data_IF_757798780617
#
_entry.id   IF_757798780617
#
_cell.length_a   1.000
_cell.length_b   1.000
_cell.length_c   1.000
_cell.angle_alpha   90.00
_cell.angle_beta   90.00
_cell.angle_gamma   90.00
#
_symmetry.space_group_name_H-M   'P 1'
#
loop_
_entity.id
_entity.type
_entity.pdbx_description
1 polymer ?
#
# COMPACT_ATOMS: atom_id res chain seq x y z
N UNK A 1 14.40 2.60 -3.05
CA UNK A 1 13.23 2.53 -1.62
C UNK A 1 13.84 1.20 -1.00
N UNK A 2 13.82 1.24 0.26
CA UNK A 2 14.06 0.59 1.65
C UNK A 2 12.83 -0.19 1.79
N UNK A 3 12.72 -1.75 2.04
CA UNK A 3 12.05 -2.86 2.70
C UNK A 3 12.62 -2.94 3.98
N UNK A 4 11.22 -2.90 4.90
CA UNK A 4 11.86 -2.93 6.50
C UNK A 4 11.06 -4.39 6.71
N UNK A 5 9.60 -4.98 6.02
CA UNK A 5 9.18 -5.98 6.34
C UNK A 5 8.68 -6.74 4.85
N UNK A 6 8.67 -7.70 4.64
CA UNK A 6 7.92 -8.68 3.79
C UNK A 6 7.44 -9.79 4.02
N UNK A 7 6.09 -10.04 3.94
CA UNK A 7 5.15 -10.85 4.52
C UNK A 7 5.06 -12.16 2.78
N UNK A 8 5.41 -13.03 2.65
CA UNK A 8 5.25 -14.02 1.40
C UNK A 8 4.59 -14.86 1.75
N UNK A 9 4.06 -15.76 0.70
CA UNK A 9 2.77 -16.83 0.54
C UNK A 9 1.57 -16.61 0.76
N UNK A 10 0.93 -15.65 0.34
CA UNK A 10 -0.50 -15.60 0.76
C UNK A 10 -0.70 -15.79 -1.28
N UNK A 11 -2.02 -16.07 -1.49
CA UNK A 11 -2.95 -16.37 -2.26
C UNK A 11 -3.17 -14.69 -2.86
N UNK A 12 -3.29 -14.76 -3.96
CA UNK A 12 -3.27 -13.53 -5.12
C UNK A 12 -4.95 -12.65 -4.81
N UNK A 13 -6.14 -13.59 -4.09
CA UNK A 13 -7.65 -13.51 -3.69
C UNK A 13 -7.14 -13.07 -2.55
N UNK A 14 -6.24 -12.99 -1.56
CA UNK A 14 -6.48 -12.68 -0.06
C UNK A 14 -6.59 -11.70 0.23
N UNK A 15 -7.44 -11.12 1.21
CA UNK A 15 -7.98 -9.64 1.33
C UNK A 15 -6.75 -8.98 2.65
N UNK A 16 -6.62 -7.57 2.25
CA UNK A 16 -5.51 -6.71 2.83
C UNK A 16 -5.32 -6.60 4.26
N UNK A 17 -6.65 -6.61 4.53
CA UNK A 17 -7.01 -6.50 6.04
C UNK A 17 -6.80 -8.16 6.87
N UNK A 18 -6.44 -9.27 6.11
CA UNK A 18 -5.93 -10.88 6.75
C UNK A 18 -4.64 -10.78 6.64
N UNK A 19 -4.06 -10.05 5.48
CA UNK A 19 -2.68 -10.45 5.62
C UNK A 19 -1.78 -8.77 6.66
N UNK A 20 -2.04 -8.31 6.93
CA UNK A 20 -2.00 -7.01 7.93
C UNK A 20 -2.24 -7.78 9.26
N UNK A 21 -3.37 -8.50 9.21
CA UNK A 21 -3.62 -8.85 10.60
C UNK A 21 -2.93 -10.24 11.00
N UNK A 22 -2.19 -10.78 10.23
CA UNK A 22 -1.28 -11.89 9.92
C UNK A 22 0.24 -11.32 9.80
N UNK A 23 0.25 -10.22 9.54
CA UNK A 23 2.07 -10.14 9.32
C UNK A 23 2.11 -8.91 10.94
N UNK A 24 0.91 -8.48 11.95
CA UNK A 24 0.86 -8.18 13.44
C UNK A 24 0.63 -9.39 14.15
N UNK A 25 0.19 -10.48 14.12
CA UNK A 25 0.11 -11.63 15.16
C UNK A 25 1.18 -12.37 15.01
N UNK A 26 2.48 -12.27 14.07
CA UNK A 26 3.42 -13.27 13.95
C UNK A 26 4.92 -13.25 14.99
N UNK A 27 5.59 -14.09 14.91
CA UNK A 27 6.92 -14.19 16.09
C UNK A 27 7.04 -12.55 15.61
N UNK A 28 7.71 -12.56 14.00
CA UNK A 28 8.29 -11.30 13.16
C UNK A 28 7.16 -10.69 13.04
N UNK A 29 6.65 -10.11 13.74
CA UNK A 29 5.78 -9.17 13.68
C UNK A 29 5.93 -7.68 12.97
N UNK A 30 5.32 -7.11 12.07
CA UNK A 30 5.40 -5.78 11.42
C UNK A 30 5.05 -4.38 12.52
N UNK A 31 6.17 -4.07 13.26
CA UNK A 31 6.06 -3.52 14.37
C UNK A 31 6.02 -2.08 13.47
N UNK A 32 5.17 -1.03 13.81
CA UNK A 32 4.88 0.54 14.01
C UNK A 32 5.25 1.16 14.98
N UNK A 33 6.62 2.29 14.33
CA UNK A 33 7.24 2.89 15.39
C UNK A 33 6.66 3.68 16.38
N UNK A 34 6.60 3.61 17.62
CA UNK A 34 5.83 4.39 18.22
C UNK A 34 5.41 5.81 17.68
N UNK A 35 4.70 6.83 18.12
CA UNK A 35 4.56 8.00 17.69
C UNK A 35 4.54 8.16 16.32
N UNK A 36 4.64 7.44 15.26
CA UNK A 36 4.53 7.20 13.65
C UNK A 36 3.10 6.43 13.34
N UNK A 37 3.36 7.14 11.70
CA UNK A 37 2.20 6.43 11.60
C UNK A 37 2.54 5.30 9.60
N UNK A 38 2.20 4.55 9.08
CA UNK A 38 2.12 4.30 7.80
C UNK A 38 0.91 4.98 7.40
N UNK A 39 1.67 5.15 5.67
CA UNK A 39 0.81 5.71 5.12
C UNK A 39 -0.07 4.15 4.78
N UNK A 40 -1.19 3.82 4.10
CA UNK A 40 -1.64 2.44 4.03
C UNK A 40 -2.83 2.75 2.65
N UNK A 41 -3.38 1.82 1.76
CA UNK A 41 -4.16 1.28 0.71
C UNK A 41 -5.88 1.55 1.32
N UNK A 42 -6.64 2.32 0.53
CA UNK A 42 -8.03 2.50 0.87
C UNK A 42 -8.81 0.93 1.45
N UNK A 43 -7.99 0.08 0.83
CA UNK A 43 -8.12 -1.53 1.60
C UNK A 43 -7.93 -2.09 2.97
N UNK A 44 -7.04 -1.08 3.71
CA UNK A 44 -7.15 -1.08 5.07
C UNK A 44 -8.01 -0.07 5.78
N UNK A 45 -7.87 -0.87 6.88
CA UNK A 45 -8.68 -0.08 8.32
C UNK A 45 -7.73 1.10 8.90
N UNK A 46 -8.32 2.20 8.98
CA UNK A 46 -7.59 3.24 9.78
C UNK A 46 -7.87 2.23 11.02
N UNK A 47 -6.46 3.07 12.00
CA UNK A 47 -6.22 2.57 13.17
C UNK A 47 -4.99 3.03 13.61
N UNK A 48 -4.54 3.21 14.77
CA UNK A 48 -3.02 3.71 15.36
C UNK A 48 -2.19 3.20 14.98
N UNK A 49 -0.84 3.82 14.15
CA UNK A 49 -0.14 3.49 13.45
C UNK A 49 -0.58 3.03 11.76
N UNK A 50 -1.81 3.14 11.63
CA UNK A 50 -1.98 3.12 10.52
C UNK A 50 -3.09 4.55 9.88
N UNK A 51 -2.59 4.62 8.62
CA UNK A 51 -3.53 5.75 7.85
C UNK A 51 -3.98 5.89 6.39
N UNK A 52 -5.14 5.25 6.57
CA UNK A 52 -5.88 5.18 5.05
C UNK A 52 -6.80 6.62 3.89
N UNK A 53 -6.30 6.77 3.12
CA UNK A 53 -6.92 7.68 2.56
C UNK A 53 -8.23 8.02 3.13
N UNK A 54 -8.98 9.25 3.05
CA UNK A 54 -10.55 9.58 3.36
C UNK A 54 -10.65 9.32 2.21
N UNK A 55 -12.47 8.22 2.74
CA UNK A 55 -13.45 8.05 1.65
C UNK A 55 -14.31 8.80 1.19
N UNK A 56 -14.46 8.56 -0.07
CA UNK A 56 -15.35 9.47 -0.29
C UNK A 56 -15.28 11.14 -1.23
N UNK A 57 -13.76 11.18 -0.57
CA UNK A 57 -12.76 12.33 -1.14
C UNK A 57 -12.11 11.96 -2.26
N UNK A 58 -12.13 13.51 -3.26
CA UNK A 58 -11.25 13.19 -3.87
C UNK A 58 -9.59 12.41 -3.76
N UNK A 59 -8.94 11.46 -5.20
CA UNK A 59 -8.13 11.13 -4.12
C UNK A 59 -6.87 10.99 -5.76
N UNK A 60 -7.20 10.74 -6.75
CA UNK A 60 -6.51 10.07 -7.80
C UNK A 60 -5.48 11.62 -8.44
N UNK A 61 -4.46 11.30 -8.46
CA UNK A 61 -3.10 12.65 -8.60
C UNK A 61 -4.06 13.15 -10.36
N UNK A 62 -4.50 12.02 -11.44
CA UNK A 62 -4.89 13.08 -12.37
C UNK A 62 -6.35 13.84 -12.39
N UNK A 63 -6.87 13.84 -11.44
CA UNK A 63 -7.60 14.97 -10.64
C UNK A 63 -7.26 16.18 -10.29
N UNK A 64 -6.17 16.62 -9.58
CA UNK A 64 -5.69 17.28 -9.96
C UNK A 64 -4.98 17.91 -10.31
N UNK A 65 -4.44 17.68 -11.92
CA UNK A 65 -3.62 17.63 -12.68
C UNK A 65 -4.22 19.23 -13.94
N UNK A 66 -5.70 19.53 -14.12
CA UNK A 66 -6.35 20.55 -14.16
C UNK A 66 -6.29 21.84 -12.90
N UNK A 67 -5.74 23.16 -14.05
CA UNK A 67 -5.69 24.60 -13.84
C UNK A 67 -6.92 24.68 -13.09
N UNK A 68 -6.83 25.40 -12.05
CA UNK A 68 -7.56 25.47 -11.07
C UNK A 68 -8.50 24.60 -9.77
N UNK A 69 -7.79 23.44 -9.67
CA UNK A 69 -8.57 21.95 -9.33
C UNK A 69 -7.92 21.87 -7.69
N UNK A 70 -7.27 23.18 -7.06
CA UNK A 70 -6.33 22.61 -6.20
C UNK A 70 -7.20 22.50 -4.93
N UNK A 71 -6.96 21.40 -3.91
CA UNK A 71 -7.08 21.16 -2.93
C UNK A 71 -8.02 22.13 -2.12
N UNK A 72 -9.36 22.10 -1.44
CA UNK A 72 -9.94 22.66 -0.69
C UNK A 72 -10.15 22.71 0.41
N UNK A 73 -10.34 21.50 1.16
CA UNK A 73 -10.43 20.74 2.46
C UNK A 73 -9.39 20.09 2.53
N UNK A 74 -9.47 20.28 4.31
CA UNK A 74 -7.97 19.33 4.45
C UNK A 74 -7.94 18.01 3.92
N UNK A 75 -9.70 17.27 3.99
CA UNK A 75 -9.41 15.73 3.75
C UNK A 75 -8.69 15.98 2.38
N UNK A 76 -9.06 16.63 1.17
CA UNK A 76 -8.48 16.69 -0.04
C UNK A 76 -7.23 16.91 -0.13
N UNK A 77 -6.59 17.71 0.75
CA UNK A 77 -5.04 17.99 0.50
C UNK A 77 -4.32 17.18 1.48
N UNK A 78 -5.40 15.91 2.26
CA UNK A 78 -4.32 15.11 3.07
C UNK A 78 -4.28 13.81 1.75
N UNK A 79 -5.48 13.56 1.58
CA UNK A 79 -5.17 12.90 -0.02
C UNK A 79 -4.60 13.01 -0.99
N UNK A 80 -4.30 14.05 -1.36
CA UNK A 80 -3.39 14.35 -2.07
C UNK A 80 -2.05 14.02 -1.93
N UNK A 81 -1.47 14.55 -0.95
CA UNK A 81 -0.02 14.10 -0.12
C UNK A 81 -0.29 12.78 -0.43
N UNK A 82 -1.25 11.91 0.40
CA UNK A 82 -0.76 10.17 0.39
C UNK A 82 -0.69 9.70 -0.98
N UNK A 83 -1.32 9.87 -2.05
CA UNK A 83 -1.82 9.68 -3.38
C UNK A 83 -0.63 10.06 -4.13
N UNK A 84 0.50 11.20 -4.26
CA UNK A 84 1.77 11.08 -4.64
C UNK A 84 2.49 10.71 -3.59
N UNK A 85 2.67 10.34 -2.12
CA UNK A 85 3.34 9.35 -1.63
C UNK A 85 2.72 7.56 -2.24
N UNK A 86 2.16 7.40 -2.28
CA UNK A 86 1.72 6.39 -2.94
C UNK A 86 2.25 5.85 -4.37
N UNK A 87 2.26 7.43 -4.77
CA UNK A 87 2.58 6.71 -6.28
C UNK A 87 4.18 6.54 -6.20
N UNK A 88 4.85 6.94 -5.70
CA UNK A 88 6.40 6.71 -5.83
C UNK A 88 7.04 4.79 -5.25
N UNK A 89 5.62 5.10 -4.06
CA UNK A 89 5.72 3.11 -4.05
C UNK A 89 5.14 2.26 -5.34
N UNK A 90 3.88 2.63 -6.18
CA UNK A 90 3.38 1.62 -7.25
C UNK A 90 4.02 1.93 -8.17
N UNK A 91 4.93 2.89 -8.69
CA UNK A 91 5.95 3.33 -9.79
C UNK A 91 7.34 2.29 -9.88
N UNK A 92 7.86 2.45 -8.17
CA UNK A 92 8.87 1.17 -7.91
C UNK A 92 8.45 -0.10 -7.85
N UNK A 93 7.03 -0.52 -7.77
CA UNK A 93 6.58 -1.81 -7.92
C UNK A 93 6.77 -1.90 -9.74
N UNK A 94 6.89 -0.91 -9.86
CA UNK A 94 5.97 -1.18 -11.57
C UNK A 94 7.44 -1.78 -12.33
N UNK A 95 8.60 -1.03 -11.36
CA UNK A 95 9.78 -1.22 -11.72
C UNK A 95 10.70 -2.11 -12.34
N UNK A 96 9.96 -2.75 -10.72
CA UNK A 96 10.89 -4.28 -10.32
C UNK A 96 9.69 -5.18 -11.08
N UNK A 97 8.52 -5.05 -11.60
CA UNK A 97 7.75 -5.88 -12.29
C UNK A 97 8.20 -6.22 -13.91
N UNK A 98 8.56 -4.78 -14.01
CA UNK A 98 9.47 -4.65 -15.29
C UNK A 98 10.86 -5.66 -15.82
N UNK A 99 11.61 -5.57 -14.51
CA UNK A 99 13.08 -6.02 -14.51
C UNK A 99 12.92 -7.33 -14.49
N UNK A 100 11.65 -7.62 -13.33
CA UNK A 100 11.71 -9.51 -12.71
C UNK A 100 10.48 -10.31 -13.20
N UNK A 101 10.47 -10.96 -14.62
CA UNK A 101 9.58 -11.37 -15.11
C UNK A 101 8.53 -12.49 -13.92
N UNK A 102 9.14 -12.80 -13.07
CA UNK A 102 8.68 -13.56 -12.00
C UNK A 102 7.49 -13.48 -11.15
N UNK A 103 7.70 -11.21 -11.29
CA UNK A 103 6.91 -10.87 -10.27
C UNK A 103 5.21 -10.27 -11.43
N UNK A 104 5.40 -10.39 -12.79
CA UNK A 104 4.13 -10.09 -13.06
C UNK A 104 2.89 -11.41 -13.22
N UNK A 105 3.05 -12.70 -13.01
CA UNK A 105 2.37 -13.70 -13.23
C UNK A 105 2.45 -14.33 -12.60
N UNK A 106 1.73 -15.21 -11.83
CA UNK A 106 1.34 -15.95 -10.68
C UNK A 106 2.08 -17.40 -10.97
N UNK A 107 3.09 -17.62 -10.26
CA UNK A 107 3.99 -18.98 -10.56
C UNK A 107 2.98 -20.06 -10.93
N UNK A 108 2.95 -21.25 -11.62
CA UNK A 108 2.68 -22.39 -12.44
C UNK A 108 3.09 -23.32 -10.98
N UNK A 109 4.12 -23.34 -9.93
CA UNK A 109 4.30 -23.66 -8.68
C UNK A 109 3.17 -23.74 -7.77
N UNK A 110 2.74 -24.74 -6.96
CA UNK A 110 2.32 -24.41 -5.73
C UNK A 110 2.80 -23.85 -4.59
N UNK A 111 1.89 -23.22 -3.85
CA UNK A 111 2.49 -21.78 -3.05
C UNK A 111 3.91 -22.62 -1.84
N UNK A 112 2.97 -24.02 -1.56
CA UNK A 112 4.71 -25.08 -1.12
C UNK A 112 5.78 -24.84 -1.31
N UNK A 113 5.81 -24.80 -2.71
CA UNK A 113 6.97 -24.66 -3.71
C UNK A 113 7.22 -23.42 -3.93
N UNK A 114 7.07 -22.23 -3.75
CA UNK A 114 7.35 -20.47 -4.15
C UNK A 114 8.34 -20.19 -2.41
N UNK A 115 9.10 -21.20 -1.96
CA UNK A 115 10.05 -21.03 -1.08
C UNK A 115 11.33 -21.55 -1.02
#
# INVERSE_FOLDING_TARGET
MKFVYVLPGWEGSASDSRVLRNALEREDCFEVPIGKYYLVDAGYTNGPGYLAPYRSTRYHLQEWATQGNNPTTYKELFNLRHSKKRNVIERTFGLLKKRWAILRQASFFNIKQQV
#
